data_IF_415868155589
#
_entry.id   IF_415868155589
#
_cell.length_a   1.000
_cell.length_b   1.000
_cell.length_c   1.000
_cell.angle_alpha   90.00
_cell.angle_beta   90.00
_cell.angle_gamma   90.00
#
_symmetry.space_group_name_H-M   'P 1'
#
loop_
_entity.id
_entity.type
_entity.pdbx_description
1 polymer ?
#
# COMPACT_ATOMS: atom_id res chain seq x y z
N UNK A 1 20.34 66.44 -40.36
CA UNK A 1 21.43 65.05 -40.96
C UNK A 1 21.44 64.57 -39.46
N UNK A 2 22.48 65.61 -38.02
CA UNK A 2 22.53 64.95 -36.92
C UNK A 2 21.47 64.40 -36.27
N UNK A 3 20.00 64.63 -36.45
CA UNK A 3 18.46 64.16 -35.56
C UNK A 3 18.69 62.43 -36.32
N UNK A 4 18.80 62.02 -37.23
CA UNK A 4 19.09 60.68 -37.90
C UNK A 4 19.48 59.65 -36.94
N UNK A 5 21.57 60.29 -36.97
CA UNK A 5 22.41 60.04 -36.26
C UNK A 5 21.80 59.72 -34.93
N UNK A 6 21.44 60.53 -33.78
CA UNK A 6 20.88 60.53 -32.60
C UNK A 6 19.74 59.45 -32.53
N UNK A 7 18.55 59.44 -33.23
CA UNK A 7 17.91 58.49 -33.26
C UNK A 7 18.66 56.85 -33.21
N UNK A 8 19.04 56.73 -34.00
CA UNK A 8 19.70 55.85 -34.55
C UNK A 8 21.30 55.44 -33.40
N UNK A 9 21.53 56.03 -32.81
CA UNK A 9 22.30 55.62 -31.63
C UNK A 9 21.85 55.31 -30.37
N UNK A 10 20.62 55.86 -30.11
CA UNK A 10 19.76 55.50 -29.38
C UNK A 10 18.89 54.41 -29.43
N UNK A 11 18.53 54.09 -30.19
CA UNK A 11 18.07 52.47 -30.48
C UNK A 11 19.02 51.62 -30.68
N UNK A 12 20.42 51.88 -30.93
CA UNK A 12 21.74 50.98 -30.46
C UNK A 12 21.71 50.46 -29.50
N UNK A 13 21.87 51.00 -28.49
CA UNK A 13 21.96 51.70 -26.88
C UNK A 13 20.75 50.74 -26.28
N UNK A 14 19.63 51.57 -26.28
CA UNK A 14 18.56 50.75 -26.40
C UNK A 14 18.07 49.28 -26.36
N UNK A 15 18.62 48.69 -27.33
CA UNK A 15 18.44 47.22 -28.05
C UNK A 15 19.76 46.43 -27.24
N UNK A 16 20.57 47.16 -27.37
CA UNK A 16 21.88 46.27 -26.66
C UNK A 16 21.55 46.24 -25.01
N UNK A 17 21.27 47.43 -24.47
CA UNK A 17 20.71 47.03 -23.04
C UNK A 17 19.39 45.54 -23.06
N UNK A 18 18.69 45.81 -23.80
CA UNK A 18 17.58 44.73 -23.87
C UNK A 18 18.24 43.51 -23.91
N UNK A 19 18.91 43.26 -24.92
CA UNK A 19 19.90 41.85 -25.16
C UNK A 19 20.44 41.62 -24.15
N UNK A 20 20.99 42.50 -23.13
CA UNK A 20 22.12 41.99 -22.34
C UNK A 20 21.21 41.52 -21.21
N UNK A 21 19.89 42.29 -21.00
CA UNK A 21 19.27 41.73 -19.85
C UNK A 21 18.68 40.88 -20.15
N UNK A 22 18.12 40.33 -21.75
CA UNK A 22 17.51 38.82 -21.51
C UNK A 22 18.76 37.61 -21.37
N UNK A 23 19.83 38.19 -21.83
CA UNK A 23 21.40 36.88 -21.59
C UNK A 23 21.44 36.68 -19.90
N UNK A 24 21.34 38.08 -19.38
CA UNK A 24 21.54 37.96 -17.75
C UNK A 24 20.00 36.65 -17.25
N UNK A 25 18.76 36.87 -17.73
CA UNK A 25 17.62 36.41 -17.22
C UNK A 25 18.09 34.70 -17.59
N UNK A 26 18.10 34.65 -18.64
CA UNK A 26 18.38 33.47 -19.16
C UNK A 26 19.99 32.19 -18.48
N UNK A 27 20.24 33.26 -17.75
CA UNK A 27 21.82 32.48 -16.81
C UNK A 27 21.45 31.75 -15.98
N UNK A 28 20.50 32.43 -15.14
CA UNK A 28 20.31 32.45 -13.92
C UNK A 28 18.71 31.04 -13.78
N UNK A 29 18.11 30.91 -14.63
CA UNK A 29 17.38 29.80 -15.07
C UNK A 29 17.87 28.33 -14.57
N UNK A 30 19.28 27.93 -14.76
CA UNK A 30 19.51 26.79 -15.03
C UNK A 30 19.96 26.06 -13.45
N UNK A 31 20.27 27.43 -12.50
CA UNK A 31 20.20 26.68 -11.00
C UNK A 31 19.29 26.51 -10.58
N UNK A 32 17.90 27.36 -11.32
CA UNK A 32 16.23 26.92 -10.48
C UNK A 32 15.48 25.83 -11.19
N UNK A 33 16.00 25.59 -12.28
CA UNK A 33 15.79 24.16 -12.99
C UNK A 33 16.11 22.96 -12.93
N UNK A 34 17.60 23.03 -12.09
CA UNK A 34 18.41 22.25 -11.34
C UNK A 34 17.58 22.04 -9.64
N UNK A 35 17.72 23.30 -9.26
CA UNK A 35 17.30 23.14 -7.81
C UNK A 35 15.73 22.16 -7.90
N UNK A 36 14.60 22.34 -9.04
CA UNK A 36 13.37 22.26 -8.98
C UNK A 36 13.39 20.65 -9.33
N UNK A 37 14.69 19.83 -10.14
CA UNK A 37 14.80 18.62 -10.79
C UNK A 37 15.30 17.78 -9.39
N UNK A 38 16.64 18.36 -8.70
CA UNK A 38 16.95 17.94 -7.32
C UNK A 38 15.80 17.02 -6.43
N UNK A 39 14.98 18.37 -5.98
CA UNK A 39 14.19 18.37 -5.02
C UNK A 39 12.78 17.68 -5.37
N UNK A 40 12.41 17.23 -7.26
CA UNK A 40 11.18 16.18 -7.46
C UNK A 40 11.65 14.94 -7.76
N UNK A 41 13.50 14.52 -7.78
CA UNK A 41 14.22 13.67 -7.89
C UNK A 41 13.93 12.90 -5.98
N UNK A 42 14.19 14.05 -4.89
CA UNK A 42 14.34 13.68 -3.75
C UNK A 42 12.58 13.26 -3.47
N UNK A 43 11.70 14.05 -3.62
CA UNK A 43 10.39 13.31 -3.53
C UNK A 43 9.63 11.95 -4.39
N UNK A 44 10.47 11.46 -5.39
CA UNK A 44 9.89 10.35 -6.01
C UNK A 44 11.23 9.68 -5.36
N UNK A 45 11.68 9.82 -4.90
CA UNK A 45 12.67 8.27 -4.32
C UNK A 45 11.61 8.40 -2.67
N UNK A 46 11.55 9.44 -1.76
CA UNK A 46 10.84 9.74 -0.78
C UNK A 46 9.59 8.37 -0.76
N UNK A 47 8.86 9.09 -2.02
CA UNK A 47 7.61 8.51 -2.52
C UNK A 47 7.43 7.30 -2.85
N UNK A 48 8.17 6.45 -3.67
CA UNK A 48 8.79 5.52 -4.20
C UNK A 48 9.35 4.22 -2.91
N UNK A 49 9.85 4.55 -1.95
CA UNK A 49 10.35 3.97 -0.47
C UNK A 49 9.31 3.70 -0.05
N UNK A 50 8.44 4.77 0.61
CA UNK A 50 7.13 4.68 1.15
C UNK A 50 5.72 3.39 0.53
N UNK A 51 5.72 4.31 -0.83
CA UNK A 51 4.97 3.28 -1.65
C UNK A 51 5.60 1.63 -1.54
N UNK A 52 6.57 1.32 -1.75
CA UNK A 52 6.70 -0.10 -1.89
C UNK A 52 6.95 -0.65 -0.50
N UNK A 53 6.98 0.61 0.53
CA UNK A 53 6.53 -0.32 2.30
C UNK A 53 5.40 -0.55 2.32
N UNK A 54 4.66 0.45 2.14
CA UNK A 54 2.81 0.50 1.84
C UNK A 54 2.55 -0.81 0.81
N UNK A 55 2.90 -1.03 -0.06
CA UNK A 55 2.73 -2.39 -0.73
C UNK A 55 2.69 -3.84 0.12
N UNK A 56 4.34 -3.87 0.50
CA UNK A 56 4.76 -4.86 1.33
C UNK A 56 3.81 -5.08 2.49
N UNK A 57 3.60 -4.22 3.06
CA UNK A 57 2.59 -4.00 4.58
C UNK A 57 1.79 -4.72 4.47
N UNK A 58 0.68 -4.12 3.26
CA UNK A 58 -0.41 -4.24 2.55
C UNK A 58 -0.77 -5.93 2.66
N UNK A 59 0.26 -6.55 1.89
CA UNK A 59 0.63 -8.25 1.36
C UNK A 59 0.84 -8.75 2.52
N UNK A 60 1.45 -8.89 3.59
CA UNK A 60 1.74 -9.26 4.87
C UNK A 60 0.56 -9.44 5.81
N UNK A 61 -0.20 -8.05 6.08
CA UNK A 61 -1.20 -8.22 6.95
C UNK A 61 -2.22 -8.99 6.06
N UNK A 62 -2.53 -9.04 5.16
CA UNK A 62 -3.36 -9.75 3.84
C UNK A 62 -3.06 -11.16 4.20
N UNK A 63 -1.77 -11.54 4.10
CA UNK A 63 -1.10 -12.84 4.35
C UNK A 63 -1.45 -13.10 6.37
N UNK A 64 -0.77 -12.93 6.62
CA UNK A 64 -1.26 -12.69 8.31
C UNK A 64 -2.57 -12.98 8.71
N UNK A 65 -3.32 -12.10 7.71
CA UNK A 65 -5.24 -12.50 8.30
C UNK A 65 -5.68 -13.97 7.56
N UNK A 66 -5.26 -14.31 6.31
CA UNK A 66 -5.36 -15.75 5.99
C UNK A 66 -4.50 -16.80 6.78
N UNK A 67 -3.33 -16.92 7.13
CA UNK A 67 -2.42 -17.75 8.37
C UNK A 67 -3.17 -17.39 9.70
N UNK A 68 -3.73 -16.67 10.14
CA UNK A 68 -4.49 -16.49 11.17
C UNK A 68 -6.11 -17.06 11.22
N UNK A 69 -6.61 -17.00 9.94
CA UNK A 69 -7.74 -17.40 9.80
C UNK A 69 -7.94 -19.18 9.92
N UNK A 70 -7.15 -19.64 8.75
CA UNK A 70 -6.45 -21.33 8.15
C UNK A 70 -6.36 -21.66 10.44
N UNK A 71 -4.92 -21.14 10.79
CA UNK A 71 -5.21 -21.86 12.08
C UNK A 71 -6.32 -21.84 12.78
N UNK A 72 -6.96 -20.55 12.98
CA UNK A 72 -8.46 -20.75 14.20
C UNK A 72 -9.47 -21.62 13.14
N UNK A 73 -9.20 -21.84 11.74
CA UNK A 73 -10.32 -22.86 10.93
C UNK A 73 -9.83 -24.60 11.63
N UNK A 74 -8.41 -24.78 11.53
CA UNK A 74 -7.89 -26.12 11.54
C UNK A 74 -8.20 -26.71 13.19
N UNK A 75 -8.02 -25.69 14.24
CA UNK A 75 -8.36 -25.52 15.73
C UNK A 75 -9.73 -26.04 15.94
N UNK A 76 -10.52 -24.93 14.91
CA UNK A 76 -12.38 -25.27 15.17
C UNK A 76 -12.43 -26.75 14.76
N UNK A 77 -12.07 -27.44 14.22
CA UNK A 77 -12.02 -28.94 13.93
C UNK A 77 -11.25 -30.05 15.00
N UNK A 78 -10.67 -29.39 16.04
CA UNK A 78 -9.99 -30.08 17.04
C UNK A 78 -11.55 -30.46 17.88
N UNK A 79 -11.66 -31.46 19.05
CA UNK A 79 -12.44 -31.57 19.94
C UNK A 79 -11.90 -30.52 20.90
N UNK A 80 -11.14 -30.02 21.69
CA UNK A 80 -10.59 -29.59 22.61
C UNK A 80 -10.16 -28.05 22.08
N UNK A 81 -10.41 -27.39 20.96
CA UNK A 81 -9.99 -26.34 20.30
C UNK A 81 -10.81 -25.48 20.47
N UNK A 82 -9.83 -24.11 20.87
CA UNK A 82 -10.32 -22.67 21.23
C UNK A 82 -10.48 -21.94 19.60
N UNK A 83 -10.73 -22.37 18.84
CA UNK A 83 -10.87 -21.81 17.16
C UNK A 83 -10.63 -20.23 17.75
N UNK A 84 -11.00 -19.63 18.55
CA UNK A 84 -10.89 -17.89 19.11
C UNK A 84 -9.58 -17.44 19.32
N UNK A 85 -9.32 -18.33 20.33
CA UNK A 85 -7.98 -18.11 21.18
C UNK A 85 -6.72 -18.37 20.27
N UNK A 86 -6.35 -19.56 19.77
CA UNK A 86 -5.67 -20.11 18.63
C UNK A 86 -5.31 -19.09 17.48
N UNK A 87 -6.30 -18.57 17.18
CA UNK A 87 -6.13 -17.01 15.60
C UNK A 87 -6.01 -16.05 16.63
N UNK A 88 -6.26 -15.44 17.47
CA UNK A 88 -5.99 -14.43 18.14
C UNK A 88 -4.44 -14.55 18.74
N UNK A 89 -3.84 -14.94 19.28
CA UNK A 89 -2.45 -15.54 19.79
C UNK A 89 -1.80 -15.80 18.62
N UNK A 90 -2.07 -15.98 17.65
CA UNK A 90 -1.24 -16.35 15.84
C UNK A 90 -1.26 -14.52 15.33
N UNK A 91 -2.82 -13.90 15.85
CA UNK A 91 -3.12 -13.15 14.99
C UNK A 91 -2.23 -12.14 15.95
N UNK A 92 -1.57 -11.78 17.36
CA UNK A 92 -0.89 -10.97 17.84
C UNK A 92 0.86 -11.11 17.63
N UNK A 93 1.33 -12.17 17.66
CA UNK A 93 2.08 -12.76 17.21
C UNK A 93 3.04 -12.39 15.51
N UNK A 94 2.22 -12.24 15.08
CA UNK A 94 2.24 -12.17 13.38
C UNK A 94 1.84 -10.21 13.52
N UNK A 95 1.18 -9.60 14.42
CA UNK A 95 1.23 -8.29 14.47
C UNK A 95 2.49 -7.80 14.94
N UNK A 96 2.97 -8.20 16.11
CA UNK A 96 4.14 -8.00 16.74
C UNK A 96 6.01 -7.81 15.96
N UNK A 97 5.54 -8.20 14.43
CA UNK A 97 6.40 -7.98 13.55
C UNK A 97 6.77 -7.03 13.07
N UNK A 98 7.63 -5.69 13.64
CA UNK A 98 7.49 -4.41 13.76
C UNK A 98 7.16 -3.67 12.79
N UNK A 99 6.44 -3.02 12.37
CA UNK A 99 6.12 -2.76 10.85
C UNK A 99 6.17 -0.83 10.63
N UNK A 100 6.96 -0.52 9.47
CA UNK A 100 7.22 0.67 9.10
C UNK A 100 6.32 1.35 8.45
N UNK A 101 5.71 2.68 9.37
CA UNK A 101 4.67 3.54 9.44
C UNK A 101 3.41 2.89 9.38
N UNK A 102 2.95 1.91 9.94
CA UNK A 102 1.35 1.57 10.96
C UNK A 102 1.78 1.41 12.62
N UNK A 103 0.89 1.89 13.30
CA UNK A 103 1.04 2.08 15.02
C UNK A 103 -0.67 1.71 14.98
N UNK A 104 -0.74 0.85 16.05
CA UNK A 104 -1.99 0.16 16.97
C UNK A 104 -2.41 -0.85 15.44
N UNK A 105 -2.21 -1.82 15.51
CA UNK A 105 -2.35 -2.98 15.04
C UNK A 105 -3.78 -3.82 15.58
N UNK A 106 -5.14 -3.93 15.42
CA UNK A 106 -5.95 -4.36 16.21
C UNK A 106 -6.73 -5.62 15.57
N UNK A 107 -6.41 -6.91 16.02
CA UNK A 107 -6.89 -8.34 15.23
C UNK A 107 -8.43 -8.24 16.14
N UNK A 108 -9.36 -8.47 14.76
CA UNK A 108 -10.43 -8.95 15.42
C UNK A 108 -11.02 -9.79 14.91
N UNK A 109 -11.26 -11.08 15.69
CA UNK A 109 -11.43 -12.72 15.27
C UNK A 109 -12.66 -12.74 15.71
N UNK A 110 -13.43 -13.23 14.17
CA UNK A 110 -15.19 -13.62 14.60
C UNK A 110 -14.88 -14.77 14.38
N UNK A 111 -14.98 -16.13 15.11
CA UNK A 111 -14.74 -17.36 15.13
C UNK A 111 -16.38 -18.27 15.22
N UNK A 112 -16.86 -17.84 13.79
CA UNK A 112 -18.18 -18.85 13.67
C UNK A 112 -17.80 -20.22 13.20
N UNK A 113 -18.91 -21.43 13.50
CA UNK A 113 -18.75 -22.41 13.11
C UNK A 113 -19.25 -23.21 11.96
N UNK A 114 -19.09 -22.30 10.90
CA UNK A 114 -18.48 -22.20 10.12
C UNK A 114 -17.49 -21.71 8.49
N UNK A 115 -16.95 -20.80 9.02
CA UNK A 115 -16.48 -19.56 8.87
C UNK A 115 -15.78 -18.90 9.99
N UNK A 116 -14.05 -18.63 10.11
CA UNK A 116 -13.82 -17.77 10.68
C UNK A 116 -13.19 -16.49 9.69
N UNK A 117 -13.85 -15.22 9.99
CA UNK A 117 -13.09 -14.30 9.59
C UNK A 117 -12.40 -13.29 10.81
N UNK A 118 -10.72 -12.96 10.12
CA UNK A 118 -9.73 -12.60 10.76
C UNK A 118 -10.24 -10.88 9.98
N UNK A 119 -10.30 -10.00 10.93
CA UNK A 119 -10.03 -8.83 10.15
C UNK A 119 -9.26 -8.17 11.20
N UNK A 120 -7.96 -7.61 10.43
CA UNK A 120 -6.84 -6.53 11.27
C UNK A 120 -7.50 -5.14 10.74
N UNK A 121 -6.84 -4.27 11.47
CA UNK A 121 -7.06 -2.72 11.32
C UNK A 121 -5.62 -2.38 11.46
N UNK A 122 -5.14 -1.37 10.96
CA UNK A 122 -4.15 -0.76 10.96
C UNK A 122 -4.31 0.70 10.90
N UNK A 123 -3.98 1.52 12.21
CA UNK A 123 -3.20 2.29 11.67
C UNK A 123 -2.26 3.33 10.78
N UNK A 124 -2.34 3.85 9.69
CA UNK A 124 -1.15 4.28 8.97
C UNK A 124 -0.92 5.79 9.88
N UNK A 125 0.86 5.19 10.43
CA UNK A 125 1.37 7.07 10.69
C UNK A 125 1.05 7.47 9.76
N UNK A 126 0.78 9.03 10.39
CA UNK A 126 0.58 10.03 9.57
C UNK A 126 2.07 10.64 9.06
N UNK A 127 1.90 10.11 7.69
CA UNK A 127 2.91 11.15 7.00
C UNK A 127 2.90 12.45 7.15
N UNK A 128 3.64 13.30 6.52
CA UNK A 128 4.05 14.27 5.95
C UNK A 128 2.51 15.27 5.67
N UNK A 129 2.37 16.25 6.49
CA UNK A 129 0.73 16.75 6.52
C UNK A 129 -0.58 15.94 7.71
N UNK A 130 -0.01 14.90 8.61
CA UNK A 130 -0.98 14.85 9.34
C UNK A 130 -2.15 14.10 8.65
N UNK A 131 -2.30 13.35 7.96
CA UNK A 131 -3.57 12.44 7.44
C UNK A 131 -2.96 11.07 8.20
N UNK A 132 -4.34 10.87 8.94
CA UNK A 132 -4.40 9.37 9.79
C UNK A 132 -5.58 8.61 8.96
N UNK A 133 -4.71 7.25 7.83
CA UNK A 133 -4.94 6.20 7.11
C UNK A 133 -5.57 5.13 8.43
N UNK A 134 -6.83 4.61 8.26
CA UNK A 134 -7.00 3.47 8.67
C UNK A 134 -6.99 1.96 7.65
N UNK A 135 -5.93 1.33 7.66
CA UNK A 135 -5.77 0.04 6.99
C UNK A 135 -6.92 -1.03 7.30
N UNK A 136 -8.23 -1.39 6.66
CA UNK A 136 -8.71 -2.57 6.74
C UNK A 136 -8.17 -4.06 5.73
N UNK A 137 -8.03 -4.92 6.62
CA UNK A 137 -7.88 -6.33 6.00
C UNK A 137 -8.66 -7.62 6.17
N UNK A 138 -9.24 -7.83 5.63
CA UNK A 138 -9.91 -8.83 6.01
C UNK A 138 -9.95 -10.43 5.43
N UNK A 139 -8.99 -11.33 6.29
CA UNK A 139 -8.50 -13.24 5.61
C UNK A 139 -10.45 -13.84 6.07
N UNK A 140 -10.18 -14.36 5.58
CA UNK A 140 -11.91 -15.52 5.40
C UNK A 140 -11.51 -16.99 5.16
N UNK A 141 -11.96 -17.62 6.18
CA UNK A 141 -11.20 -18.88 5.94
C UNK A 141 -12.82 -19.80 6.40
N UNK A 142 -13.31 -20.66 5.57
CA UNK A 142 -14.18 -21.91 5.97
C UNK A 142 -13.51 -22.65 6.38
N UNK A 143 -14.36 -23.25 7.43
CA UNK A 143 -14.22 -24.29 8.68
C UNK A 143 -14.69 -25.84 8.25
N UNK A 144 -13.81 -26.44 7.06
CA UNK A 144 -13.77 -27.35 6.48
C UNK A 144 -13.30 -28.76 7.07
N UNK A 145 -14.04 -30.04 7.39
CA UNK A 145 -13.53 -31.01 8.19
C UNK A 145 -13.27 -31.97 6.23
N UNK A 146 -11.57 -31.96 6.41
CA UNK A 146 -11.40 -32.58 5.23
C UNK A 146 -11.57 -33.94 4.82
N UNK A 147 -11.48 -34.78 5.42
CA UNK A 147 -11.96 -36.28 5.65
C UNK A 147 -13.80 -36.60 4.98
N UNK A 148 -14.65 -35.90 5.77
CA UNK A 148 -16.03 -35.81 5.60
C UNK A 148 -16.09 -34.80 4.58
N UNK A 149 -15.52 -34.09 3.92
CA UNK A 149 -15.72 -33.05 2.42
C UNK A 149 -15.26 -34.31 1.11
N UNK A 150 -14.02 -34.38 1.39
CA UNK A 150 -13.41 -35.37 0.59
C UNK A 150 -14.40 -36.59 0.27
N UNK A 151 -15.40 -37.42 1.19
CA UNK A 151 -16.49 -38.12 1.38
C UNK A 151 -17.18 -37.65 0.38
N UNK A 152 -17.72 -36.78 0.76
CA UNK A 152 -18.91 -35.91 0.06
C UNK A 152 -19.06 -35.95 -1.48
N UNK A 153 -17.51 -35.06 -1.70
CA UNK A 153 -16.89 -34.88 -3.76
C UNK A 153 -16.93 -36.70 -3.94
N UNK A 154 -16.42 -37.29 -3.74
CA UNK A 154 -16.27 -38.75 -3.95
C UNK A 154 -17.66 -39.12 -4.18
N UNK A 155 -18.75 -39.24 -3.30
CA UNK A 155 -20.07 -39.76 -2.99
C UNK A 155 -20.40 -38.72 -4.43
N UNK A 156 -20.50 -37.36 -4.18
CA UNK A 156 -21.05 -36.54 -5.52
C UNK A 156 -20.46 -36.99 -7.02
N UNK A 157 -19.44 -37.40 -7.00
CA UNK A 157 -19.15 -37.73 -8.41
C UNK A 157 -19.11 -38.87 -8.63
N UNK A 158 -19.93 -39.91 -7.81
CA UNK A 158 -20.57 -41.36 -7.73
C UNK A 158 -21.90 -41.41 -8.82
N UNK A 159 -22.30 -40.04 -8.14
CA UNK A 159 -24.11 -39.75 -8.24
C UNK A 159 -24.35 -39.65 -9.87
N UNK A 160 -23.14 -38.41 -10.20
CA UNK A 160 -23.40 -37.52 -11.23
C UNK A 160 -22.63 -38.95 -12.30
N UNK A 161 -21.49 -39.40 -12.00
CA UNK A 161 -21.25 -40.28 -12.94
C UNK A 161 -22.65 -41.22 -13.41
N UNK A 162 -23.05 -41.74 -12.49
CA UNK A 162 -24.20 -42.34 -12.96
C UNK A 162 -25.21 -42.12 -13.98
N UNK A 163 -25.63 -40.28 -13.68
CA UNK A 163 -26.93 -40.39 -14.38
C UNK A 163 -26.44 -39.53 -15.69
N UNK A 164 -25.09 -39.61 -16.43
CA UNK A 164 -24.39 -39.63 -17.60
C UNK A 164 -24.28 -40.67 -18.68
N UNK A 165 -24.72 -41.61 -18.34
CA UNK A 165 -25.05 -42.53 -19.38
C UNK A 165 -26.43 -43.23 -19.61
#
# INVERSE_FOLDING_TARGET
MKKRILKNYRYRIINSRHKKYRSNLCKGSFTIEAACVMSIVLLTVMGVIYLSFFVHNRAWLTAAACEASLSGSMEAVRQDGQAQAAAEIRGEELGNVGFFGAENLRCHVNAGKKKVSVTYEADTIAGFGGFKWTLKTEGNSKVIRPVKWIRRLKAAKEVIGITGD
#
